data_IF_732041683666
#
_entry.id   IF_732041683666
#
_cell.length_a   1.000
_cell.length_b   1.000
_cell.length_c   1.000
_cell.angle_alpha   90.00
_cell.angle_beta   90.00
_cell.angle_gamma   90.00
#
_symmetry.space_group_name_H-M   'P 1'
#
loop_
_entity.id
_entity.type
_entity.pdbx_description
1 polymer ?
#
# COMPACT_ATOMS: atom_id res chain seq x y z
N UNK A 1 18.48 2.53 18.18
CA UNK A 1 18.45 3.61 16.94
C UNK A 1 17.26 4.64 17.26
N UNK A 2 17.55 6.24 17.13
CA UNK A 2 16.26 7.13 17.00
C UNK A 2 16.65 7.69 15.82
N UNK A 3 15.32 8.05 15.23
CA UNK A 3 15.04 8.58 13.59
C UNK A 3 14.19 9.74 14.06
N UNK A 4 14.72 10.58 13.75
CA UNK A 4 13.86 12.09 13.80
C UNK A 4 13.80 12.82 11.93
N UNK A 5 13.14 12.79 11.98
CA UNK A 5 12.88 13.25 10.26
C UNK A 5 11.95 14.70 10.21
N UNK A 6 12.07 15.48 9.58
CA UNK A 6 11.40 16.84 9.24
C UNK A 6 10.82 16.84 7.21
N UNK A 7 9.68 16.88 7.34
CA UNK A 7 9.14 17.57 5.73
C UNK A 7 8.42 18.39 5.52
N UNK A 8 8.12 18.97 4.78
CA UNK A 8 7.52 20.03 4.40
C UNK A 8 6.55 19.80 3.10
N UNK A 9 5.58 19.66 3.01
CA UNK A 9 4.59 19.38 2.14
C UNK A 9 3.16 19.79 1.97
N UNK A 10 2.49 19.60 0.61
CA UNK A 10 0.86 20.35 0.50
C UNK A 10 -0.06 20.57 1.86
N UNK A 11 0.23 19.51 2.69
CA UNK A 11 -0.26 19.97 4.01
C UNK A 11 0.60 20.49 5.32
N UNK A 12 1.55 21.13 5.01
CA UNK A 12 2.46 21.94 5.93
C UNK A 12 3.76 20.99 6.23
N UNK A 13 4.25 21.25 7.79
CA UNK A 13 4.72 20.86 8.48
C UNK A 13 4.27 19.02 8.84
N UNK A 14 5.21 17.94 8.30
CA UNK A 14 5.18 16.89 9.06
C UNK A 14 6.44 16.49 9.90
N UNK A 15 6.14 16.19 10.89
CA UNK A 15 7.69 15.51 11.76
C UNK A 15 7.22 13.99 12.17
N UNK A 16 8.62 13.24 11.97
CA UNK A 16 8.37 11.82 12.38
C UNK A 16 9.44 11.50 13.64
N UNK A 17 8.89 10.62 14.23
CA UNK A 17 9.59 10.14 15.45
C UNK A 17 9.82 8.77 15.55
N UNK A 18 11.11 8.59 15.37
CA UNK A 18 10.87 6.88 15.13
C UNK A 18 12.19 6.30 16.21
N UNK A 19 11.61 5.35 16.83
CA UNK A 19 12.36 4.30 18.22
C UNK A 19 12.78 3.08 17.79
N UNK A 20 13.56 2.58 17.73
CA UNK A 20 14.23 1.28 17.17
C UNK A 20 15.12 0.44 18.22
N UNK A 21 14.85 -0.55 19.01
CA UNK A 21 16.11 -1.51 19.79
C UNK A 21 15.94 -2.42 18.46
N UNK A 22 16.89 -3.47 18.30
CA UNK A 22 17.63 -4.43 17.72
C UNK A 22 18.00 -5.74 18.30
N UNK A 23 17.89 -5.28 19.44
CA UNK A 23 18.24 -6.62 20.49
C UNK A 23 17.08 -6.50 21.95
N UNK A 24 16.01 -6.02 21.82
CA UNK A 24 15.44 -6.33 23.24
C UNK A 24 15.06 -7.60 23.18
N UNK A 25 14.97 -8.03 24.55
CA UNK A 25 14.97 -8.87 25.23
C UNK A 25 12.98 -8.96 26.05
N UNK A 26 12.02 -9.61 26.20
CA UNK A 26 11.06 -9.44 27.18
C UNK A 26 11.36 -10.38 27.89
N UNK A 27 12.08 -11.78 28.03
CA UNK A 27 12.63 -12.39 28.83
C UNK A 27 13.37 -11.88 30.21
N UNK A 28 14.09 -10.48 30.44
CA UNK A 28 14.62 -9.65 30.45
C UNK A 28 14.18 -8.72 31.03
N UNK A 29 12.68 -8.30 30.66
CA UNK A 29 11.81 -7.17 31.78
C UNK A 29 12.17 -6.85 33.22
N UNK A 30 12.32 -7.97 33.69
CA UNK A 30 12.05 -8.03 35.03
C UNK A 30 14.01 -7.82 35.91
N UNK A 31 14.72 -7.98 34.74
CA UNK A 31 16.03 -8.02 35.22
C UNK A 31 17.11 -6.94 35.26
N UNK A 32 16.97 -6.20 35.82
CA UNK A 32 17.56 -4.54 35.82
C UNK A 32 19.00 -4.56 35.57
N UNK A 33 19.78 -5.35 35.44
CA UNK A 33 21.16 -5.70 35.04
C UNK A 33 21.05 -5.88 33.08
N UNK A 34 20.36 -6.41 32.76
CA UNK A 34 19.90 -6.35 31.43
C UNK A 34 19.68 -4.90 30.73
N UNK A 35 19.04 -3.56 31.13
CA UNK A 35 18.57 -2.27 30.93
C UNK A 35 20.16 -1.55 30.15
N UNK A 36 19.71 -1.69 29.06
CA UNK A 36 20.49 -0.53 28.39
C UNK A 36 19.90 0.13 27.31
N UNK A 37 19.41 1.13 27.16
CA UNK A 37 18.55 1.68 28.30
C UNK A 37 17.21 0.73 28.28
N UNK A 38 17.17 -0.03 27.72
CA UNK A 38 16.00 -1.46 27.89
C UNK A 38 16.51 -2.89 27.57
N UNK A 39 15.44 -3.34 28.13
CA UNK A 39 16.00 -5.04 28.93
C UNK A 39 16.66 -5.30 26.96
N UNK A 40 18.18 -6.34 27.65
CA UNK A 40 18.79 -6.67 25.90
C UNK A 40 18.76 -8.02 26.28
N UNK A 41 18.99 -8.78 24.98
CA UNK A 41 20.19 -9.25 24.92
C UNK A 41 19.15 -11.22 23.78
N UNK A 42 18.35 -11.08 23.99
CA UNK A 42 17.43 -11.79 22.55
C UNK A 42 17.19 -11.46 21.29
N UNK A 43 17.82 -10.56 20.74
CA UNK A 43 17.77 -10.27 19.03
C UNK A 43 16.18 -9.67 18.73
N UNK A 44 15.24 -9.53 19.91
CA UNK A 44 14.07 -9.05 19.35
C UNK A 44 14.03 -7.40 19.03
N UNK A 45 13.31 -7.31 17.87
CA UNK A 45 12.72 -5.76 17.69
C UNK A 45 11.70 -5.67 18.02
N UNK A 46 12.02 -4.25 18.80
CA UNK A 46 11.10 -3.21 18.94
C UNK A 46 10.87 -1.77 17.98
N UNK A 47 9.65 -1.76 17.94
CA UNK A 47 9.88 -0.21 17.02
C UNK A 47 8.58 0.42 17.79
N UNK A 48 8.81 2.09 17.84
CA UNK A 48 7.86 2.64 18.12
C UNK A 48 8.05 3.76 17.09
N UNK A 49 6.49 4.33 16.46
CA UNK A 49 7.05 5.37 15.56
C UNK A 49 6.15 6.11 15.29
N UNK A 50 6.22 7.40 15.50
CA UNK A 50 4.75 8.54 15.58
C UNK A 50 4.99 9.50 14.23
N UNK A 51 4.43 9.62 13.20
CA UNK A 51 4.17 10.40 12.81
C UNK A 51 2.95 11.35 12.56
N UNK A 52 3.42 12.88 12.60
CA UNK A 52 2.30 14.05 13.02
C UNK A 52 2.59 15.23 11.62
N UNK A 53 1.27 16.11 11.42
CA UNK A 53 1.08 17.02 10.82
C UNK A 53 0.12 17.64 11.03
N UNK A 54 -0.24 18.87 10.78
CA UNK A 54 -1.35 19.44 10.96
C UNK A 54 -2.55 19.01 10.76
N UNK A 55 -2.71 17.92 9.69
CA UNK A 55 -3.95 17.33 9.08
C UNK A 55 -4.20 16.04 9.76
N UNK A 56 -3.24 15.16 9.77
CA UNK A 56 -2.87 13.84 10.10
C UNK A 56 -1.66 13.11 11.35
N UNK A 57 -2.19 12.30 12.31
CA UNK A 57 -1.48 11.53 13.17
C UNK A 57 -1.43 10.51 13.28
N UNK A 58 -0.53 9.64 13.30
CA UNK A 58 0.06 7.89 13.14
C UNK A 58 0.76 7.70 13.81
N UNK A 59 0.29 6.79 14.70
CA UNK A 59 1.20 5.74 15.81
C UNK A 59 1.02 4.74 15.71
N UNK A 60 2.84 4.03 15.39
CA UNK A 60 2.47 2.57 15.52
C UNK A 60 3.54 2.36 16.29
N UNK A 61 3.05 0.92 16.59
CA UNK A 61 4.11 0.12 17.61
C UNK A 61 3.87 -1.27 16.98
N UNK A 62 5.12 -1.65 17.06
CA UNK A 62 5.65 -2.81 16.67
C UNK A 62 6.51 -3.50 16.95
N UNK A 63 6.30 -5.11 17.11
CA UNK A 63 7.51 -5.83 17.74
C UNK A 63 7.30 -7.25 17.04
N UNK A 64 8.88 -8.03 16.61
CA UNK A 64 9.23 -9.42 16.21
C UNK A 64 9.87 -9.85 16.76
N UNK A 65 9.65 -11.04 17.04
CA UNK A 65 10.46 -12.03 17.43
C UNK A 65 11.25 -12.76 16.58
N UNK A 66 12.49 -13.11 15.54
CA UNK A 66 12.91 -13.63 14.93
C UNK A 66 12.82 -15.35 14.41
N UNK A 67 12.95 -15.23 16.56
CA UNK A 67 13.13 -17.55 16.78
C UNK A 67 12.34 -17.51 17.25
N UNK A 68 11.25 -17.72 16.80
CA UNK A 68 9.94 -18.08 17.39
C UNK A 68 10.27 -19.68 18.51
N UNK A 69 10.22 -19.82 20.03
CA UNK A 69 10.50 -20.70 20.70
C UNK A 69 12.14 -20.54 21.25
N UNK A 70 13.09 -19.93 20.14
CA UNK A 70 14.48 -19.98 20.31
C UNK A 70 15.05 -21.20 19.85
N UNK A 71 14.60 -21.98 18.79
CA UNK A 71 15.21 -22.92 17.59
C UNK A 71 14.68 -23.10 16.29
N UNK A 72 13.69 -21.87 15.68
CA UNK A 72 13.19 -22.48 14.51
C UNK A 72 13.31 -21.11 14.21
N UNK A 73 13.62 -21.06 12.84
CA UNK A 73 13.79 -20.01 12.18
C UNK A 73 12.50 -19.17 11.55
N UNK A 74 10.97 -19.25 12.61
CA UNK A 74 10.10 -18.98 12.24
C UNK A 74 10.02 -17.80 12.77
N UNK A 75 9.43 -16.11 12.39
CA UNK A 75 9.71 -15.01 12.99
C UNK A 75 8.00 -15.15 13.63
N UNK A 76 8.01 -14.33 14.73
CA UNK A 76 6.42 -13.84 15.27
C UNK A 76 6.48 -12.15 14.86
N UNK A 77 5.18 -11.43 14.73
CA UNK A 77 5.33 -10.10 14.46
C UNK A 77 4.01 -10.03 15.26
N UNK A 78 3.98 -8.79 15.48
CA UNK A 78 2.80 -7.89 16.17
C UNK A 78 2.83 -6.52 15.86
N UNK A 79 1.55 -5.85 15.36
CA UNK A 79 2.04 -4.34 15.01
C UNK A 79 0.99 -3.97 15.63
N UNK A 80 0.77 -2.64 15.90
CA UNK A 80 -0.40 -1.53 16.57
C UNK A 80 -0.31 -0.43 15.72
N UNK A 81 -1.33 -0.36 15.37
CA UNK A 81 -1.55 1.59 14.25
C UNK A 81 -2.90 1.81 14.70
N UNK A 82 -2.75 3.54 15.37
CA UNK A 82 -3.57 4.13 14.73
C UNK A 82 -3.38 5.02 14.25
N UNK A 83 -4.05 5.67 13.16
CA UNK A 83 -4.19 7.09 12.48
C UNK A 83 -5.39 7.72 12.47
N UNK A 84 -5.02 8.84 12.94
CA UNK A 84 -6.02 10.06 12.66
C UNK A 84 -5.86 10.80 11.68
N UNK A 85 -7.09 11.19 10.64
CA UNK A 85 -6.72 12.07 9.43
C UNK A 85 -7.56 13.41 9.70
N UNK A 86 -7.42 14.64 9.74
CA UNK A 86 -8.28 15.74 9.66
C UNK A 86 -9.01 16.46 8.71
N UNK A 87 -10.18 16.95 8.27
CA UNK A 87 -10.14 17.78 7.14
C UNK A 87 -9.70 18.64 6.89
N UNK A 88 -9.00 18.87 5.60
CA UNK A 88 -8.65 20.48 5.52
C UNK A 88 -9.83 21.44 5.07
N UNK A 89 -9.65 22.61 5.67
CA UNK A 89 -10.53 23.62 5.50
C UNK A 89 -10.40 24.81 4.98
N UNK A 90 -10.42 24.75 3.51
CA UNK A 90 -9.88 25.72 2.15
C UNK A 90 -10.31 27.06 2.80
N UNK A 91 -11.05 27.68 3.76
CA UNK A 91 -11.02 29.13 4.36
C UNK A 91 -10.27 29.79 5.53
N UNK A 92 -10.14 28.81 6.08
CA UNK A 92 -8.83 28.83 7.13
C UNK A 92 -7.31 28.38 6.89
N UNK A 93 -7.42 27.12 6.11
CA UNK A 93 -6.30 26.97 5.77
C UNK A 93 -5.65 25.76 6.56
N UNK A 94 -6.92 25.75 7.96
CA UNK A 94 -6.33 24.89 8.92
C UNK A 94 -7.06 23.25 9.06
N UNK A 95 -6.69 22.36 9.93
CA UNK A 95 -7.47 21.40 10.39
C UNK A 95 -8.88 21.57 10.86
N UNK A 96 -9.95 20.84 10.41
CA UNK A 96 -11.16 20.69 10.77
C UNK A 96 -11.24 19.98 11.65
N UNK A 97 -11.02 19.72 12.97
CA UNK A 97 -10.97 18.36 13.98
C UNK A 97 -12.70 17.97 14.19
N UNK A 98 -13.61 18.96 13.93
CA UNK A 98 -14.81 18.35 13.74
C UNK A 98 -14.91 17.69 13.15
N UNK A 99 -14.29 17.11 11.73
CA UNK A 99 -14.20 16.00 10.61
C UNK A 99 -13.08 14.99 10.78
N UNK A 100 -13.31 13.87 11.17
CA UNK A 100 -11.96 12.98 11.24
C UNK A 100 -12.27 11.81 10.86
N UNK A 101 -11.53 11.18 10.31
CA UNK A 101 -11.50 9.62 9.64
C UNK A 101 -10.29 8.91 10.47
N UNK A 102 -10.38 7.68 11.01
CA UNK A 102 -9.71 7.10 12.00
C UNK A 102 -9.80 5.87 11.59
N UNK A 103 -8.51 5.41 11.51
CA UNK A 103 -8.23 4.01 11.57
C UNK A 103 -7.39 3.31 12.40
N UNK A 104 -7.93 2.53 13.13
CA UNK A 104 -7.02 1.58 14.68
C UNK A 104 -6.73 -0.10 13.77
N UNK A 105 -5.76 -0.26 14.48
CA UNK A 105 -5.19 -1.74 13.67
C UNK A 105 -4.43 -2.54 14.44
N UNK A 106 -5.07 -4.29 14.79
CA UNK A 106 -3.95 -5.00 15.26
C UNK A 106 -3.55 -5.96 14.39
N UNK A 107 -1.87 -6.32 13.75
CA UNK A 107 -1.80 -7.00 13.02
C UNK A 107 -1.16 -8.63 14.07
N UNK A 108 -1.47 -9.74 13.91
CA UNK A 108 0.01 -10.99 14.11
C UNK A 108 -0.14 -11.65 13.31
N UNK A 109 1.53 -11.32 12.75
CA UNK A 109 1.66 -12.34 11.74
C UNK A 109 2.72 -13.58 12.18
N UNK A 110 3.46 -14.81 11.17
CA UNK A 110 4.47 -15.72 11.39
C UNK A 110 4.98 -15.46 9.97
N UNK A 111 6.36 -15.49 10.07
CA UNK A 111 7.04 -15.49 8.31
C UNK A 111 7.86 -16.85 8.66
N UNK A 112 8.25 -17.67 7.82
CA UNK A 112 8.71 -18.78 7.52
C UNK A 112 9.88 -18.60 6.57
N UNK A 113 11.37 -18.94 6.54
CA UNK A 113 12.08 -19.20 5.47
C UNK A 113 11.47 -20.51 4.77
N UNK A 114 11.69 -21.00 3.58
CA UNK A 114 11.18 -22.66 3.34
C UNK A 114 12.26 -22.87 2.32
N UNK A 115 12.86 -23.98 2.62
CA UNK A 115 14.21 -24.61 1.58
C UNK A 115 13.20 -25.74 0.56
N UNK A 116 12.10 -25.42 0.28
CA UNK A 116 12.13 -25.76 -1.21
C UNK A 116 10.79 -25.22 -1.90
N UNK A 117 10.93 -24.69 -3.28
CA UNK A 117 12.22 -25.30 -4.00
C UNK A 117 13.49 -24.77 -3.82
N UNK A 118 13.56 -23.70 -3.23
CA UNK A 118 14.93 -23.42 -2.74
C UNK A 118 15.29 -22.56 -1.49
N UNK A 119 16.33 -21.81 -1.08
CA UNK A 119 16.49 -20.95 0.22
C UNK A 119 16.24 -19.52 0.03
N UNK A 120 15.72 -18.99 -1.39
CA UNK A 120 15.20 -17.61 -1.76
C UNK A 120 13.69 -17.71 -1.00
N UNK A 121 13.00 -18.38 -1.00
CA UNK A 121 11.27 -18.44 -0.52
C UNK A 121 11.44 -17.97 0.94
N UNK A 122 10.15 -17.36 0.66
CA UNK A 122 9.80 -16.83 2.63
C UNK A 122 7.89 -17.03 2.21
N UNK A 123 7.60 -17.55 2.79
CA UNK A 123 5.84 -18.06 3.65
C UNK A 123 5.62 -17.28 4.70
N UNK A 124 4.72 -15.80 4.55
CA UNK A 124 4.53 -15.78 5.43
C UNK A 124 2.77 -15.21 5.57
N UNK A 125 2.43 -15.23 6.81
CA UNK A 125 0.64 -15.47 7.34
C UNK A 125 0.32 -14.46 8.11
N UNK A 126 -0.91 -14.04 8.01
CA UNK A 126 -1.21 -12.58 8.95
C UNK A 126 -2.24 -12.69 9.78
N UNK A 127 -3.10 -12.62 10.14
CA UNK A 127 -4.55 -12.01 10.79
C UNK A 127 -4.07 -10.82 11.07
N UNK A 128 -4.93 -9.53 10.69
CA UNK A 128 -5.57 -8.38 11.13
C UNK A 128 -6.98 -8.06 11.19
N UNK A 129 -7.01 -7.17 12.44
CA UNK A 129 -8.36 -6.45 12.40
C UNK A 129 -8.30 -4.82 12.03
N UNK A 130 -8.58 -4.29 11.36
CA UNK A 130 -8.93 -2.53 11.60
C UNK A 130 -10.14 -2.15 11.51
N UNK A 131 -10.45 -1.49 12.44
CA UNK A 131 -11.28 -0.64 12.80
C UNK A 131 -11.50 0.53 12.10
N UNK A 132 -12.42 1.15 11.37
CA UNK A 132 -12.35 2.61 10.81
C UNK A 132 -13.34 3.60 11.42
N UNK A 133 -13.25 4.62 11.96
CA UNK A 133 -14.33 5.14 12.21
C UNK A 133 -14.36 6.47 11.38
N UNK A 134 -15.54 7.44 10.79
CA UNK A 134 -16.18 8.05 10.32
C UNK A 134 -16.58 9.12 11.58
N UNK A 135 -16.39 10.38 11.42
CA UNK A 135 -16.69 11.60 12.06
C UNK A 135 -17.02 12.84 10.88
N UNK A 136 -18.34 12.69 10.40
CA UNK A 136 -18.63 13.71 9.57
C UNK A 136 -17.63 13.75 8.19
N UNK A 137 -16.54 12.99 8.28
CA UNK A 137 -15.71 13.01 7.00
C UNK A 137 -16.03 12.21 5.42
N UNK A 138 -16.32 12.72 4.65
CA UNK A 138 -16.49 12.15 3.42
C UNK A 138 -15.17 11.98 3.01
N UNK A 139 -14.80 10.75 2.10
CA UNK A 139 -13.56 10.00 1.87
C UNK A 139 -13.30 10.59 0.37
N UNK A 140 -14.78 10.34 -0.08
CA UNK A 140 -15.68 10.19 -1.35
C UNK A 140 -15.08 8.44 -1.50
N UNK A 141 -15.04 7.63 -0.91
CA UNK A 141 -14.50 5.97 -1.24
C UNK A 141 -16.13 5.67 -0.79
N UNK A 142 -16.35 6.29 0.49
CA UNK A 142 -18.02 5.72 0.98
C UNK A 142 -19.28 6.84 0.65
N UNK A 143 -20.78 6.08 0.75
CA UNK A 143 -21.28 7.26 0.23
C UNK A 143 -21.90 8.31 1.70
N UNK A 144 -21.43 7.56 2.93
CA UNK A 144 -22.07 7.80 4.02
C UNK A 144 -20.26 8.65 5.07
N UNK A 145 -20.39 9.95 4.84
CA UNK A 145 -19.76 10.53 6.25
C UNK A 145 -19.08 10.44 7.47
N UNK A 146 -20.48 9.59 8.05
CA UNK A 146 -20.68 9.24 9.52
C UNK A 146 -20.86 7.60 9.49
N UNK A 147 -20.05 6.94 10.19
CA UNK A 147 -20.53 5.58 10.39
C UNK A 147 -18.77 4.48 10.72
N UNK A 148 -19.15 3.48 10.77
CA UNK A 148 -18.17 2.76 11.32
C UNK A 148 -17.56 1.55 10.27
N UNK A 149 -16.70 1.07 10.23
CA UNK A 149 -16.09 -0.32 9.47
C UNK A 149 -15.23 -1.18 10.19
N UNK A 150 -15.83 -2.30 10.00
CA UNK A 150 -14.67 -3.48 10.51
C UNK A 150 -14.02 -4.67 9.84
N UNK A 151 -12.77 -4.93 9.59
CA UNK A 151 -12.01 -5.21 8.68
C UNK A 151 -11.26 -6.42 9.43
N UNK A 152 -12.23 -7.46 8.95
CA UNK A 152 -10.97 -8.93 10.26
C UNK A 152 -10.41 -9.92 9.03
N UNK A 153 -9.33 -9.85 8.51
CA UNK A 153 -8.61 -10.41 7.59
C UNK A 153 -7.55 -11.26 7.46
N UNK A 154 -7.75 -12.59 6.93
CA UNK A 154 -6.53 -13.69 6.71
C UNK A 154 -5.27 -13.18 5.93
N UNK A 155 -4.15 -12.92 5.98
CA UNK A 155 -3.23 -12.71 4.89
C UNK A 155 -2.30 -13.99 4.31
N UNK A 156 -2.28 -14.46 3.20
CA UNK A 156 -1.01 -15.45 3.45
C UNK A 156 -0.04 -14.62 1.81
N UNK A 157 1.17 -14.85 2.09
CA UNK A 157 1.98 -14.51 1.16
C UNK A 157 3.29 -15.25 1.20
N UNK A 158 3.77 -15.49 -0.34
CA UNK A 158 4.81 -16.59 -0.77
C UNK A 158 5.54 -15.10 -1.59
N UNK A 159 6.70 -15.28 -1.33
CA UNK A 159 7.83 -14.35 -1.88
C UNK A 159 8.88 -15.11 -2.07
N UNK A 160 9.84 -14.48 -2.89
CA UNK A 160 10.99 -15.45 -3.27
C UNK A 160 12.20 -14.03 -3.85
N UNK A 161 13.33 -13.93 -3.16
CA UNK A 161 13.98 -12.66 -3.94
C UNK A 161 15.42 -13.11 -3.71
N UNK A 162 15.84 -13.64 -5.16
CA UNK A 162 17.67 -13.86 -5.64
C UNK A 162 18.01 -13.12 -5.89
N UNK A 163 17.66 -11.62 -5.91
CA UNK A 163 18.41 -10.27 -6.93
C UNK A 163 19.59 -10.28 -6.22
N UNK A 164 20.56 -10.31 -6.95
CA UNK A 164 22.09 -10.38 -7.00
C UNK A 164 22.74 -8.79 -6.32
N UNK A 165 23.22 -9.38 -5.65
CA UNK A 165 24.52 -8.37 -4.11
C UNK A 165 23.65 -6.69 -3.96
N UNK A 166 23.39 -6.35 -5.33
CA UNK A 166 23.44 -4.64 -4.43
C UNK A 166 22.02 -4.57 -4.67
N UNK A 167 21.42 -3.94 -3.59
CA UNK A 167 20.48 -3.80 -3.42
C UNK A 167 19.13 -2.22 -3.97
N UNK A 168 19.92 -1.43 -4.54
CA UNK A 168 20.39 -0.66 -5.18
C UNK A 168 20.26 -0.56 -6.34
N UNK A 169 21.04 -1.09 -6.77
CA UNK A 169 21.37 -1.44 -8.42
C UNK A 169 20.98 -3.09 -8.68
N UNK A 170 19.97 -3.99 -8.33
CA UNK A 170 20.39 -5.46 -9.00
C UNK A 170 20.37 -5.24 -10.19
N UNK A 171 21.91 -6.37 -10.64
CA UNK A 171 21.80 -7.06 -11.57
C UNK A 171 22.12 -7.87 -12.71
N UNK A 172 21.22 -8.54 -11.81
CA UNK A 172 20.48 -9.66 -11.74
C UNK A 172 19.54 -10.59 -11.10
N UNK A 173 18.81 -11.66 -11.21
CA UNK A 173 18.22 -12.31 -10.40
C UNK A 173 16.26 -11.80 -11.04
N UNK A 174 15.91 -12.66 -9.51
CA UNK A 174 14.56 -11.97 -9.75
C UNK A 174 14.07 -11.94 -8.49
N UNK A 175 12.81 -10.91 -8.10
CA UNK A 175 12.20 -11.12 -6.69
C UNK A 175 10.61 -11.07 -7.40
N UNK A 176 9.96 -11.78 -6.80
CA UNK A 176 8.23 -11.81 -7.25
C UNK A 176 7.59 -12.02 -5.33
N UNK A 177 6.32 -11.95 -5.50
CA UNK A 177 6.05 -11.83 -4.30
C UNK A 177 3.92 -12.21 -5.14
N UNK A 178 3.69 -13.25 -4.70
CA UNK A 178 1.95 -13.76 -4.15
C UNK A 178 1.26 -12.94 -2.72
N UNK A 179 0.68 -12.47 -3.05
CA UNK A 179 -0.36 -12.11 -1.81
C UNK A 179 -1.62 -12.47 -1.76
N UNK A 180 -2.14 -13.06 -0.75
CA UNK A 180 -3.82 -13.64 -0.73
C UNK A 180 -4.55 -13.31 0.36
N UNK A 181 -5.26 -11.73 0.67
CA UNK A 181 -5.88 -11.73 1.72
C UNK A 181 -7.50 -11.93 1.68
N UNK A 182 -8.27 -12.58 2.30
CA UNK A 182 -9.45 -13.05 2.58
C UNK A 182 -10.06 -12.42 3.67
N UNK A 183 -11.24 -11.63 3.56
CA UNK A 183 -12.03 -11.48 4.60
C UNK A 183 -13.18 -13.07 5.31
N UNK A 184 -13.69 -13.10 6.47
CA UNK A 184 -15.14 -14.23 6.46
C UNK A 184 -16.31 -14.02 5.90
N UNK A 185 -16.46 -14.59 5.01
CA UNK A 185 -17.78 -14.47 4.13
C UNK A 185 -19.27 -14.28 5.14
N UNK A 186 -19.44 -12.96 5.94
CA UNK A 186 -20.45 -12.66 6.76
C UNK A 186 -21.92 -12.83 6.84
N UNK A 187 -21.84 -12.23 5.02
CA UNK A 187 -23.14 -12.44 4.18
C UNK A 187 -23.75 -13.80 4.14
N UNK A 188 -23.08 -15.33 4.33
CA UNK A 188 -23.23 -16.85 4.41
C UNK A 188 -23.90 -16.97 5.64
N UNK A 189 -23.46 -16.63 6.98
CA UNK A 189 -23.70 -16.65 7.81
C UNK A 189 -24.88 -16.02 9.20
N UNK A 190 -25.49 -14.45 8.06
CA UNK A 190 -25.91 -13.74 9.01
C UNK A 190 -27.63 -13.69 8.81
N UNK A 191 -27.94 -14.40 7.47
CA UNK A 191 -29.26 -14.43 7.29
C UNK A 191 -29.71 -13.67 6.64
N UNK A 192 -29.01 -11.94 6.50
CA UNK A 192 -29.49 -10.87 5.72
C UNK A 192 -29.59 -10.65 3.92
N UNK A 193 -30.70 -10.51 3.36
CA UNK A 193 -30.93 -10.21 2.11
C UNK A 193 -30.43 -9.01 1.49
N UNK A 194 -28.98 -9.09 1.17
CA UNK A 194 -29.01 -7.47 0.54
C UNK A 194 -28.88 -7.13 -0.72
N UNK A 195 -29.53 -7.78 -1.42
CA UNK A 195 -30.42 -7.16 -2.15
C UNK A 195 -31.41 -6.51 -2.25
N UNK A 196 -32.34 -6.67 -1.53
CA UNK A 196 -33.27 -5.75 -1.28
C UNK A 196 -33.01 -4.39 -0.09
N UNK A 197 -32.55 -4.34 0.33
CA UNK A 197 -32.40 -3.29 1.67
C UNK A 197 -33.40 -1.96 1.38
N UNK A 198 -33.08 -1.80 0.02
CA UNK A 198 -33.81 -0.40 -0.09
C UNK A 198 -35.38 -0.63 0.04
N UNK A 199 -36.08 -1.40 0.12
CA UNK A 199 -37.34 -1.02 0.36
C UNK A 199 -37.44 -1.59 1.46
N UNK A 200 -36.59 -1.74 2.49
CA UNK A 200 -37.34 -2.26 3.88
C UNK A 200 -37.44 -0.69 4.68
N UNK A 201 -38.58 -0.54 5.57
CA UNK A 201 -38.79 1.00 5.41
C UNK A 201 -37.36 1.50 6.55
N UNK A 202 -36.77 1.00 7.50
CA UNK A 202 -35.33 1.42 8.24
C UNK A 202 -34.70 1.82 7.25
N UNK A 203 -34.44 1.32 5.83
CA UNK A 203 -33.76 2.37 5.25
C UNK A 203 -34.10 3.04 4.19
N UNK A 204 -35.16 3.43 4.56
CA UNK A 204 -36.30 4.81 3.24
C UNK A 204 -36.46 5.87 4.23
N UNK A 205 -36.46 7.15 3.71
CA UNK A 205 -36.77 8.12 3.54
C UNK A 205 -38.56 8.65 4.00
N UNK A 206 -38.80 9.21 4.80
CA UNK A 206 -40.16 9.42 4.79
C UNK A 206 -41.04 9.58 3.59
N UNK A 207 -40.26 9.78 2.34
CA UNK A 207 -41.41 10.09 1.57
C UNK A 207 -41.09 8.39 0.76
N UNK A 208 -40.29 7.12 1.24
CA UNK A 208 -40.32 6.15 0.64
C UNK A 208 -39.03 5.64 -0.12
N UNK A 209 -37.76 6.88 -0.33
CA UNK A 209 -37.03 6.65 -1.06
C UNK A 209 -35.81 6.33 -0.10
N UNK A 210 -34.52 4.99 -1.06
CA UNK A 210 -34.39 4.30 0.16
C UNK A 210 -32.83 5.97 0.22
N UNK A 211 -32.18 5.41 1.08
CA UNK A 211 -30.94 6.06 1.85
C UNK A 211 -30.27 5.54 1.58
N UNK A 212 -29.10 5.98 0.92
CA UNK A 212 -28.27 5.10 0.27
C UNK A 212 -27.01 4.96 0.78
N UNK A 213 -26.65 6.27 1.94
CA UNK A 213 -26.09 6.71 2.72
C UNK A 213 -25.96 5.26 4.39
N UNK A 214 -27.18 4.92 4.39
CA UNK A 214 -27.29 4.06 5.78
C UNK A 214 -27.05 2.51 4.74
N UNK A 215 -27.99 2.12 3.96
CA UNK A 215 -27.60 1.06 3.47
C UNK A 215 -26.59 0.12 2.75
N UNK A 216 -25.51 1.91 2.60
CA UNK A 216 -23.95 1.26 2.38
C UNK A 216 -23.26 0.97 3.52
N UNK A 217 -24.18 1.95 5.09
CA UNK A 217 -23.66 1.85 6.55
C UNK A 217 -23.62 0.51 6.63
N UNK A 218 -24.67 -0.36 6.39
CA UNK A 218 -24.96 -1.07 6.79
C UNK A 218 -24.19 -2.66 5.82
N UNK A 219 -23.79 -2.42 4.53
CA UNK A 219 -23.59 -2.95 3.23
C UNK A 219 -21.90 -3.26 4.20
N UNK A 220 -21.38 -2.34 4.46
CA UNK A 220 -19.78 -2.34 4.73
C UNK A 220 -19.29 -2.21 6.63
N UNK A 221 -20.01 -2.48 7.04
CA UNK A 221 -20.56 -2.75 8.34
C UNK A 221 -19.20 -3.66 8.77
N UNK A 222 -19.32 -4.65 8.20
CA UNK A 222 -17.94 -5.88 8.63
C UNK A 222 -17.91 -5.72 6.63
N UNK A 223 -16.58 -5.75 6.52
CA UNK A 223 -15.83 -6.09 5.37
C UNK A 223 -16.17 -7.00 5.00
N UNK A 224 -16.62 -7.37 3.36
CA UNK A 224 -16.40 -8.62 3.05
C UNK A 224 -16.21 -9.08 1.57
N UNK A 225 -14.36 -9.43 1.26
CA UNK A 225 -13.49 -8.97 -0.15
C UNK A 225 -12.87 -10.54 -0.01
N UNK A 226 -12.51 -10.69 -1.14
CA UNK A 226 -11.40 -11.08 -1.53
C UNK A 226 -10.34 -10.64 -2.40
N UNK A 227 -8.87 -10.59 -2.09
CA UNK A 227 -7.53 -9.71 -2.85
C UNK A 227 -6.68 -10.72 -3.47
N UNK A 228 -6.40 -10.90 -4.31
CA UNK A 228 -5.19 -11.21 -4.95
C UNK A 228 -4.22 -10.32 -5.38
N UNK A 229 -3.01 -10.43 -5.17
CA UNK A 229 -1.79 -9.78 -6.19
C UNK A 229 -0.90 -10.68 -6.47
N UNK A 230 -0.17 -10.01 -7.66
CA UNK A 230 1.04 -10.52 -7.83
C UNK A 230 2.12 -9.43 -8.36
N UNK A 231 3.30 -9.38 -8.02
CA UNK A 231 4.30 -8.81 -8.40
C UNK A 231 5.57 -9.28 -8.99
N UNK A 232 6.06 -9.56 -9.40
CA UNK A 232 6.90 -9.91 -10.36
C UNK A 232 7.84 -9.03 -11.06
N UNK A 233 9.59 -8.98 -10.59
CA UNK A 233 10.79 -8.76 -11.31
C UNK A 233 11.83 -9.26 -11.15
N UNK A 234 12.42 -8.68 -12.64
CA UNK A 234 13.70 -9.82 -13.13
C UNK A 234 14.40 -8.84 -14.04
N UNK A 235 15.76 -9.07 -13.27
CA UNK A 235 16.75 -8.57 -13.98
C UNK A 235 18.03 -9.44 -14.20
N UNK A 236 17.84 -9.28 -15.80
CA UNK A 236 18.71 -9.04 -16.55
C UNK A 236 20.10 -8.60 -17.13
N UNK A 237 21.21 -8.83 -16.99
CA UNK A 237 22.74 -8.02 -17.47
C UNK A 237 22.28 -8.21 -19.04
N UNK A 238 22.57 -7.02 -19.85
CA UNK A 238 22.57 -7.72 -21.27
C UNK A 238 24.02 -7.27 -21.72
N UNK A 239 24.37 -6.54 -21.21
CA UNK A 239 25.84 -6.05 -21.73
C UNK A 239 26.77 -5.15 -20.87
N UNK A 240 27.82 -5.61 -20.84
CA UNK A 240 28.69 -4.76 -19.27
C UNK A 240 28.03 -4.19 -18.14
N UNK A 241 27.73 -3.02 -18.27
CA UNK A 241 26.58 -2.59 -17.01
C UNK A 241 25.79 -2.07 -17.11
N UNK A 242 24.78 -2.91 -18.61
CA UNK A 242 23.56 -2.93 -18.77
C UNK A 242 22.58 -3.76 -18.34
N UNK A 243 21.85 -3.07 -17.68
CA UNK A 243 20.55 -4.21 -17.14
C UNK A 243 19.46 -3.82 -17.41
N UNK A 244 18.60 -4.91 -17.73
CA UNK A 244 17.42 -4.58 -18.09
C UNK A 244 16.73 -5.31 -16.72
N UNK A 245 15.57 -3.91 -17.01
CA UNK A 245 14.49 -5.12 -15.67
C UNK A 245 13.05 -5.04 -16.46
N UNK A 246 12.42 -5.94 -16.44
CA UNK A 246 11.65 -6.36 -16.45
C UNK A 246 10.43 -6.52 -15.28
N UNK A 247 9.24 -5.95 -15.00
CA UNK A 247 8.49 -5.77 -14.05
C UNK A 247 6.68 -6.55 -14.95
N UNK A 248 6.24 -7.37 -14.27
CA UNK A 248 4.85 -7.52 -14.18
C UNK A 248 4.05 -7.38 -12.66
N UNK A 249 3.14 -6.68 -12.59
CA UNK A 249 2.20 -6.66 -11.75
C UNK A 249 0.58 -6.71 -11.83
N UNK A 250 -0.22 -7.73 -11.16
CA UNK A 250 -1.56 -7.72 -11.14
C UNK A 250 -1.88 -7.35 -9.11
N UNK A 251 -3.62 -7.09 -9.85
CA UNK A 251 -4.80 -7.18 -8.78
C UNK A 251 -5.98 -7.46 -8.45
N UNK A 252 -6.28 -8.21 -8.11
CA UNK A 252 -7.87 -8.64 -8.98
C UNK A 252 -8.37 -8.53 -6.79
N UNK A 253 -9.24 -8.08 -6.67
CA UNK A 253 -10.14 -7.22 -5.43
C UNK A 253 -11.88 -8.24 -6.34
N UNK A 254 -12.28 -8.93 -4.99
CA UNK A 254 -13.77 -9.34 -5.35
C UNK A 254 -14.41 -9.47 -4.33
N UNK A 255 -16.20 -9.53 -4.77
CA UNK A 255 -17.11 -9.70 -3.42
C UNK A 255 -17.02 -11.08 -3.52
N UNK A 256 -17.69 -11.86 -2.18
CA UNK A 256 -18.16 -13.00 -2.11
C UNK A 256 -19.95 -13.22 -2.27
N UNK A 257 -20.10 -11.70 -2.33
CA UNK A 257 -21.78 -11.34 -2.49
C UNK A 257 -21.85 -10.25 -3.29
N UNK A 258 -22.43 -10.68 -4.57
CA UNK A 258 -22.22 -9.55 -5.56
C UNK A 258 -23.60 -8.74 -4.83
N UNK A 259 -24.65 -8.87 -4.59
CA UNK A 259 -25.59 -8.01 -4.04
C UNK A 259 -24.91 -6.35 -2.65
N UNK A 260 -23.92 -7.46 -2.00
CA UNK A 260 -23.09 -6.38 -1.13
C UNK A 260 -22.29 -5.19 -1.75
N UNK A 261 -22.28 -5.66 -3.35
CA UNK A 261 -20.84 -4.86 -4.44
C UNK A 261 -19.44 -4.75 -3.48
N UNK A 262 -18.83 -4.22 -4.34
CA UNK A 262 -17.34 -4.12 -4.21
C UNK A 262 -17.04 -3.47 -2.79
N UNK A 263 -15.85 -3.73 -2.08
CA UNK A 263 -15.87 -2.86 -1.21
C UNK A 263 -15.26 -1.33 -1.26
N UNK A 264 -15.74 -0.31 -0.82
CA UNK A 264 -15.25 1.07 -1.11
C UNK A 264 -13.31 0.78 -0.86
N UNK A 265 -12.76 0.62 0.06
CA UNK A 265 -11.61 0.27 0.35
C UNK A 265 -10.96 -0.68 -0.18
N UNK A 266 -9.69 -0.25 -0.16
CA UNK A 266 -8.27 -1.27 -0.44
C UNK A 266 -8.22 -1.42 -2.13
N UNK A 267 -9.41 -0.44 -2.77
CA UNK A 267 -8.94 -0.39 -4.46
C UNK A 267 -7.89 0.21 -4.69
N UNK A 268 -8.02 -0.09 -6.41
CA UNK A 268 -6.45 0.10 -6.70
C UNK A 268 -6.62 1.47 -7.48
N UNK A 269 -5.68 2.40 -7.52
CA UNK A 269 -5.86 3.68 -7.99
C UNK A 269 -4.26 3.76 -8.47
N UNK A 270 -4.25 3.59 -10.04
CA UNK A 270 -3.24 3.52 -11.11
C UNK A 270 -3.02 4.45 -12.00
N UNK A 271 -1.93 5.69 -12.25
CA UNK A 271 -1.62 6.48 -12.65
C UNK A 271 -0.56 7.22 -11.89
N UNK A 272 0.37 7.91 -12.21
CA UNK A 272 1.22 9.18 -11.86
C UNK A 272 2.35 8.22 -11.32
N UNK A 273 3.66 9.07 -10.32
CA UNK A 273 4.35 8.38 -9.28
C UNK A 273 4.29 7.51 -8.68
N UNK A 274 2.65 7.16 -8.34
CA UNK A 274 2.38 6.34 -6.53
C UNK A 274 2.40 7.07 -5.23
N UNK A 275 2.90 8.46 -5.30
CA UNK A 275 2.70 9.52 -4.41
C UNK A 275 1.53 10.19 -4.64
N UNK A 276 1.01 9.67 -2.97
CA UNK A 276 -0.54 10.20 -2.45
C UNK A 276 -0.33 11.14 -1.57
N UNK A 277 -0.75 12.38 -1.76
CA UNK A 277 -0.66 13.49 -0.90
C UNK A 277 -1.94 12.95 -0.05
N UNK A 278 -2.13 12.72 0.99
CA UNK A 278 -3.09 12.59 2.35
C UNK A 278 -4.00 11.76 2.28
N UNK A 279 -4.00 10.92 1.20
CA UNK A 279 -5.33 9.90 1.40
C UNK A 279 -5.26 9.06 2.14
N UNK A 280 -5.44 9.01 3.83
CA UNK A 280 -5.18 7.32 4.67
C UNK A 280 -5.87 6.33 4.23
N UNK A 281 -6.88 6.75 3.85
CA UNK A 281 -8.35 6.03 3.43
C UNK A 281 -7.75 4.32 2.99
N UNK A 282 -7.14 3.95 3.00
CA UNK A 282 -6.52 2.38 2.73
C UNK A 282 -6.73 2.25 1.27
N UNK A 283 -6.47 3.34 0.38
CA UNK A 283 -6.47 3.11 -1.19
C UNK A 283 -5.03 2.87 -1.38
N UNK A 284 -5.04 1.87 -2.55
CA UNK A 284 -3.64 1.51 -3.24
C UNK A 284 -3.09 2.08 -4.46
N UNK A 285 -2.24 2.84 -4.85
CA UNK A 285 -1.76 3.76 -5.60
C UNK A 285 -0.85 3.07 -6.53
N UNK A 286 -0.85 2.58 -7.35
CA UNK A 286 -0.43 1.84 -8.91
C UNK A 286 0.14 3.17 -9.28
N UNK A 287 1.85 2.80 -9.31
CA UNK A 287 2.11 3.98 -9.83
C UNK A 287 2.32 3.75 -11.82
N UNK A 288 1.99 4.32 -12.38
CA UNK A 288 2.67 4.39 -13.88
C UNK A 288 3.03 5.90 -14.71
N UNK A 289 3.93 6.07 -14.92
CA UNK A 289 4.86 6.84 -15.49
C UNK A 289 4.04 7.74 -16.78
N UNK A 290 4.17 8.84 -17.00
CA UNK A 290 3.44 9.36 -18.38
C UNK A 290 1.80 9.77 -17.86
N UNK A 291 1.52 9.21 -17.18
CA UNK A 291 -0.01 9.93 -16.82
C UNK A 291 0.56 10.41 -15.48
N UNK A 292 -0.93 11.51 -15.18
CA UNK A 292 -1.31 12.08 -13.91
C UNK A 292 -1.88 11.34 -12.73
N UNK A 293 -1.60 11.48 -11.59
CA UNK A 293 -2.02 10.54 -10.37
C UNK A 293 -3.46 10.20 -10.49
N UNK A 294 -3.56 8.66 -9.98
CA UNK A 294 -4.94 8.39 -10.22
C UNK A 294 -5.18 8.69 -11.18
N UNK A 295 -5.25 8.66 -12.56
CA UNK A 295 -5.96 9.06 -13.86
C UNK A 295 -6.31 8.00 -14.42
N UNK A 296 -6.19 6.99 -14.30
CA UNK A 296 -6.28 5.65 -14.95
C UNK A 296 -7.40 4.57 -14.54
N UNK A 297 -7.85 5.28 -13.10
CA UNK A 297 -9.07 4.95 -11.94
C UNK A 297 -9.97 6.07 -12.16
N UNK A 298 -11.15 4.78 -12.21
CA UNK A 298 -12.44 5.69 -11.75
C UNK A 298 -12.30 6.38 -10.50
N UNK A 299 -13.16 7.29 -10.28
CA UNK A 299 -13.47 7.69 -8.59
C UNK A 299 -13.61 6.94 -8.16
N UNK A 300 -13.55 5.91 -8.08
CA UNK A 300 -14.11 4.61 -6.63
C UNK A 300 -12.73 3.90 -6.87
N UNK A 301 -11.91 4.31 -7.78
CA UNK A 301 -10.37 2.79 -7.90
C UNK A 301 -11.21 2.08 -8.81
N UNK A 302 -9.94 1.20 -9.18
CA UNK A 302 -9.91 -0.10 -9.65
C UNK A 302 -10.36 -1.21 -8.88
N UNK A 303 -10.88 -2.68 -9.55
CA UNK A 303 -11.41 -3.64 -9.02
C UNK A 303 -9.99 -4.77 -9.26
N UNK A 304 -9.56 -4.97 -10.60
CA UNK A 304 -8.57 -5.19 -10.94
C UNK A 304 -7.78 -4.32 -11.92
N UNK A 305 -6.42 -4.78 -11.52
CA UNK A 305 -5.19 -3.60 -12.41
C UNK A 305 -4.41 -5.09 -13.35
N UNK A 306 -3.72 -4.34 -13.99
CA UNK A 306 -2.23 -4.91 -14.59
C UNK A 306 -1.42 -3.95 -15.00
N UNK A 307 -0.24 -3.76 -14.79
CA UNK A 307 0.88 -3.26 -14.82
C UNK A 307 2.29 -4.21 -15.50
N UNK A 308 3.01 -3.69 -16.87
CA UNK A 308 4.13 -4.56 -17.02
C UNK A 308 4.62 -2.70 -17.39
N UNK A 309 6.00 -3.47 -17.15
CA UNK A 309 7.34 -2.02 -17.15
C UNK A 309 8.65 -2.66 -17.76
N UNK A 310 9.21 -2.01 -18.46
CA UNK A 310 10.66 -2.48 -19.20
C UNK A 310 11.54 -1.39 -18.82
N UNK A 311 12.47 -1.43 -18.02
CA UNK A 311 13.43 -0.73 -17.68
C UNK A 311 14.85 -1.00 -18.68
N UNK A 312 15.65 0.02 -19.20
CA UNK A 312 16.96 0.10 -19.25
C UNK A 312 17.78 0.57 -18.60
N UNK A 313 18.58 -0.13 -17.48
CA UNK A 313 19.40 0.82 -16.51
C UNK A 313 20.67 0.86 -17.12
N UNK A 314 21.06 2.08 -16.38
CA UNK A 314 22.75 2.53 -16.84
C UNK A 314 23.74 3.00 -15.43
N UNK A 315 24.92 2.33 -14.78
CA UNK A 315 24.83 2.97 -13.83
C UNK A 315 25.83 3.63 -14.03
N UNK A 316 25.67 5.37 -13.33
CA UNK A 316 26.75 6.36 -13.43
C UNK A 316 27.76 6.18 -12.68
N UNK A 317 27.35 6.12 -11.20
CA UNK A 317 28.30 5.41 -10.31
C UNK A 317 27.72 4.43 -9.28
N UNK A 318 28.30 3.28 -8.64
CA UNK A 318 27.65 2.60 -7.68
C UNK A 318 28.66 3.28 -6.35
N UNK A 319 29.13 4.18 -6.22
CA UNK A 319 29.90 4.13 -4.60
C UNK A 319 28.82 4.38 -3.94
N UNK A 320 29.90 3.91 -2.37
CA UNK A 320 28.92 3.90 -1.25
C UNK A 320 28.36 4.73 -0.33
N UNK A 321 28.99 6.13 -1.22
CA UNK A 321 28.62 7.54 -0.43
C UNK A 321 27.34 8.16 -1.52
N UNK A 322 27.30 7.73 -2.53
CA UNK A 322 26.11 7.67 -3.82
C UNK A 322 26.09 6.66 -4.99
N UNK A 323 25.00 6.24 -4.78
CA UNK A 323 24.56 5.22 -6.11
C UNK A 323 23.55 6.66 -7.41
N UNK A 324 24.11 6.54 -8.53
CA UNK A 324 23.22 7.06 -9.32
C UNK A 324 23.25 6.40 -10.69
N UNK A 325 22.21 5.83 -11.04
CA UNK A 325 21.97 5.73 -12.44
C UNK A 325 20.89 5.96 -13.34
N UNK A 326 20.96 6.47 -14.64
CA UNK A 326 19.90 6.62 -15.56
C UNK A 326 19.26 5.42 -15.94
N UNK A 327 18.03 5.89 -16.39
CA UNK A 327 16.78 4.72 -16.74
C UNK A 327 16.28 5.32 -18.23
N UNK A 328 16.11 4.10 -19.28
CA UNK A 328 14.90 4.64 -19.98
C UNK A 328 13.65 3.43 -19.97
N UNK A 329 12.26 4.12 -19.92
CA UNK A 329 11.47 2.63 -19.56
C UNK A 329 10.34 3.07 -20.95
N UNK A 330 9.43 1.57 -20.68
CA UNK A 330 8.46 1.57 -21.19
C UNK A 330 7.52 1.27 -20.41
N UNK A 331 6.10 1.41 -20.03
CA UNK A 331 5.82 1.33 -19.05
C UNK A 331 3.89 0.78 -20.01
N UNK A 332 2.99 0.06 -19.60
CA UNK A 332 1.82 -0.58 -20.01
C UNK A 332 0.79 -0.77 -18.94
N UNK A 333 -0.30 -0.80 -18.77
CA UNK A 333 -1.16 -0.71 -17.55
C UNK A 333 -2.71 -0.30 -17.88
N UNK A 334 -3.30 -0.63 -17.17
CA UNK A 334 -4.77 -0.18 -17.19
C UNK A 334 -5.31 -0.37 -15.66
N UNK A 335 -6.71 -0.12 -15.47
CA UNK A 335 -7.52 -0.51 -14.32
C UNK A 335 -8.77 -0.36 -14.93
N UNK A 336 -9.52 -1.89 -14.13
CA UNK A 336 -10.86 -2.53 -14.71
C UNK A 336 -11.65 -2.25 -13.50
N UNK A 337 -13.28 -1.76 -13.57
CA UNK A 337 -14.28 -2.34 -12.59
C UNK A 337 -14.88 -2.64 -12.54
N UNK A 338 -14.69 -4.13 -13.41
CA UNK A 338 -14.99 -5.27 -13.52
C UNK A 338 -14.24 -6.94 -14.30
N UNK A 339 -14.89 -7.93 -13.87
CA UNK A 339 -14.02 -8.92 -14.12
C UNK A 339 -14.26 -9.57 -15.47
N UNK A 340 -15.69 -8.57 -16.14
CA UNK A 340 -16.09 -8.81 -17.63
C UNK A 340 -15.39 -7.92 -18.40
N UNK A 341 -14.88 -6.75 -17.88
CA UNK A 341 -14.09 -5.54 -18.71
C UNK A 341 -12.75 -5.88 -18.28
N UNK A 342 -12.34 -6.76 -18.38
CA UNK A 342 -10.97 -7.10 -17.78
C UNK A 342 -10.39 -7.40 -19.13
N UNK A 343 -9.38 -7.00 -19.66
CA UNK A 343 -8.48 -7.56 -21.13
C UNK A 343 -7.14 -6.88 -20.95
N UNK A 344 -6.04 -7.54 -20.40
CA UNK A 344 -4.80 -7.55 -19.88
C UNK A 344 -4.09 -6.52 -21.24
N UNK A 345 -4.27 -6.88 -23.00
CA UNK A 345 -3.83 -6.49 -23.92
C UNK A 345 -4.04 -4.99 -24.10
N UNK A 346 -5.67 -4.80 -23.34
CA UNK A 346 -6.09 -2.70 -23.64
C UNK A 346 -5.55 -2.17 -22.79
N UNK A 347 -4.47 -2.08 -22.53
CA UNK A 347 -3.14 -1.13 -21.33
C UNK A 347 -2.96 -0.28 -21.70
N UNK A 348 -2.96 1.05 -21.46
CA UNK A 348 -2.11 2.58 -21.88
C UNK A 348 -1.07 2.82 -21.43
N UNK A 349 -0.57 2.96 -22.68
CA UNK A 349 1.51 2.77 -22.55
C UNK A 349 2.31 4.36 -22.61
N UNK A 350 2.56 4.61 -22.14
CA UNK A 350 4.05 5.33 -21.89
C UNK A 350 5.82 4.63 -22.21
N UNK A 351 6.01 5.73 -21.95
CA UNK A 351 8.05 5.55 -22.86
C UNK A 351 8.31 7.40 -21.66
N UNK A 352 9.66 6.63 -21.16
CA UNK A 352 10.04 8.21 -20.83
C UNK A 352 11.60 7.43 -20.34
N UNK A 353 12.26 8.34 -19.92
CA UNK A 353 13.59 8.63 -19.49
C UNK A 353 13.61 9.35 -18.42
N UNK A 354 14.62 8.52 -17.15
CA UNK A 354 14.74 9.05 -15.25
C UNK A 354 16.13 8.98 -15.18
N UNK A 355 16.61 9.39 -13.65
CA UNK A 355 17.92 9.21 -12.94
C UNK A 355 17.15 9.13 -11.87
N UNK A 356 18.01 8.10 -11.41
CA UNK A 356 17.80 8.03 -9.69
C UNK A 356 19.53 8.49 -9.19
N UNK A 357 18.89 8.38 -7.69
CA UNK A 357 20.10 9.36 -7.02
C UNK A 357 19.74 8.40 -6.08
N UNK A 358 21.14 7.44 -5.10
CA UNK A 358 20.70 6.99 -3.84
C UNK A 358 21.68 7.99 -2.85
N UNK A 359 21.48 8.29 -1.88
CA UNK A 359 22.19 8.56 -0.51
C UNK A 359 21.79 8.38 0.73
N UNK A 360 22.91 7.44 1.16
CA UNK A 360 23.04 6.91 2.52
C UNK A 360 21.93 7.80 3.61
N UNK A 361 22.32 9.16 3.12
CA UNK A 361 21.39 9.95 4.65
C UNK A 361 20.32 10.41 4.02
N UNK A 362 19.89 10.37 2.50
CA UNK A 362 18.48 11.28 2.21
C UNK A 362 17.87 9.68 1.60
N UNK A 363 18.34 8.96 1.07
CA UNK A 363 17.41 7.76 0.37
C UNK A 363 17.33 7.35 -1.07
N UNK A 364 16.47 7.44 -1.57
CA UNK A 364 16.61 7.06 -3.16
C UNK A 364 15.62 8.38 -3.85
N UNK A 365 16.59 8.96 -4.43
CA UNK A 365 15.61 10.64 -5.21
C UNK A 365 15.91 9.83 -6.68
N UNK A 366 14.75 10.55 -7.41
CA UNK A 366 14.16 10.17 -8.55
C UNK A 366 13.61 11.23 -9.16
N UNK A 367 13.82 11.49 -10.94
CA UNK A 367 13.07 12.33 -11.55
C UNK A 367 12.79 11.46 -12.95
N UNK A 368 11.60 11.32 -13.67
CA UNK A 368 11.05 10.44 -14.75
C UNK A 368 10.55 11.54 -15.26
N UNK A 369 10.60 11.56 -16.62
CA UNK A 369 9.65 12.55 -17.83
C UNK A 369 9.31 11.42 -18.29
N UNK A 370 7.79 11.03 -18.59
CA UNK A 370 7.02 10.24 -19.07
C UNK A 370 6.02 11.00 -20.37
N UNK A 371 6.35 9.89 -21.16
CA UNK A 371 5.04 10.47 -22.35
C UNK A 371 3.75 9.47 -22.40
N UNK A 372 2.74 9.98 -21.76
CA UNK A 372 1.53 9.21 -22.18
C UNK A 372 0.84 8.80 -23.33
N UNK A 373 1.11 7.85 -24.35
CA UNK A 373 0.63 7.84 -25.52
C UNK A 373 -0.95 7.60 -25.80
N UNK A 374 -1.45 7.18 -24.56
CA UNK A 374 -3.09 6.80 -25.04
C UNK A 374 -3.48 8.25 -24.11
N UNK A 375 -5.00 8.83 -24.32
CA UNK A 375 -5.55 9.45 -23.03
C UNK A 375 -6.15 8.53 -21.84
N UNK A 376 -6.15 9.26 -20.98
CA UNK A 376 -6.55 8.80 -19.75
C UNK A 376 -8.34 8.24 -20.03
N UNK A 377 -9.06 9.62 -20.53
CA UNK A 377 -10.04 9.83 -20.62
C UNK A 377 -10.82 8.94 -22.16
N UNK A 378 -11.79 8.00 -22.29
CA UNK A 378 -11.75 6.78 -22.80
C UNK A 378 -12.71 7.65 -24.13
N UNK A 379 -13.10 8.69 -24.13
CA UNK A 379 -13.53 9.45 -24.86
C UNK A 379 -12.57 10.43 -26.07
N UNK A 380 -11.63 10.57 -25.67
CA UNK A 380 -10.58 11.61 -26.01
C UNK A 380 -9.12 10.35 -26.78
N UNK A 381 -9.16 11.07 -28.19
CA UNK A 381 -8.08 10.61 -29.03
C UNK A 381 -6.73 11.30 -29.12
N UNK A 382 -6.61 11.72 -28.22
CA UNK A 382 -5.31 12.71 -27.81
C UNK A 382 -4.29 11.78 -27.24
N UNK A 383 -3.18 12.17 -27.36
CA UNK A 383 -2.19 11.66 -26.44
C UNK A 383 -2.05 12.40 -24.94
N UNK A 384 -1.96 11.71 -23.97
CA UNK A 384 -1.84 12.57 -22.80
C UNK A 384 -0.59 13.33 -22.74
N UNK A 385 0.64 13.03 -23.20
CA UNK A 385 1.63 14.01 -23.55
C UNK A 385 2.29 13.79 -22.91
N UNK A 386 3.25 14.65 -22.04
CA UNK A 386 4.58 14.88 -21.13
C UNK A 386 4.07 14.78 -19.57
N UNK A 387 4.51 13.85 -18.85
CA UNK A 387 4.40 14.12 -17.52
C UNK A 387 6.11 14.11 -16.95
N UNK A 388 5.71 14.81 -16.01
CA UNK A 388 7.10 14.84 -14.78
C UNK A 388 6.76 14.04 -13.67
N UNK A 389 8.04 12.78 -13.32
CA UNK A 389 7.24 12.18 -12.19
C UNK A 389 8.53 12.82 -10.88
N UNK A 390 7.85 12.30 -9.82
CA UNK A 390 9.02 12.64 -8.90
C UNK A 390 9.02 11.23 -8.00
N UNK A 391 10.21 10.91 -7.63
CA UNK A 391 10.75 9.60 -6.37
C UNK A 391 11.47 10.35 -5.58
N UNK A 392 10.29 10.00 -4.08
CA UNK A 392 11.55 10.25 -2.83
C UNK A 392 11.03 8.93 -1.81
N UNK A 393 12.14 8.39 -1.45
CA UNK A 393 11.94 7.35 -0.41
C UNK A 393 12.91 6.51 -1.27
N UNK A 394 12.75 5.24 0.22
CA UNK A 394 13.06 3.71 -0.02
C UNK A 394 11.88 3.17 -0.72
N UNK A 395 11.91 2.65 -1.99
CA UNK A 395 11.42 1.83 -2.44
C UNK A 395 12.20 0.76 -3.07
N UNK A 396 12.39 -0.33 -2.36
CA UNK A 396 13.33 -1.35 -3.06
C UNK A 396 12.58 -2.30 -3.11
#
# INVERSE_FOLDING_TARGET
>A
QIELQGGYGQGGFIGTLGLSFNNFSMRNIFDKKAYKPLPMGDGQNLALRLQASQFYSTYSFSFAEPWLGGQQPVQFSTSLQHTIQYRFDYFTGLADKSQSFQISGITLGLAKRLRVPDDFFQLSQSISFQYYNLNNYFTGLFTFGDGEANNLAYTVSLSRDNTRINPIFPTGGSSFNITAKFTPPYSLFNGKDYSNLGDLPEFQDENGNPLISVIDQEKFKWLEFYKVKFNGTWYTPIYEKLTLKTQADFGFIGAYNISRGNIPFERFFLGGDGMISYALDGRETIALRGYPNQSLSGNDGSVIYNKFSIELRYPITLKPSASIYALSFLEAGNGYDSFRNFDPFNSKRSAGAGVRIFMPAFGLLGIDFGYGFDNPNPNSTTANGWETHFIIGQRF
#
